data_IF_215254075126
#
_entry.id   IF_215254075126
#
_cell.length_a   1.000
_cell.length_b   1.000
_cell.length_c   1.000
_cell.angle_alpha   90.00
_cell.angle_beta   90.00
_cell.angle_gamma   90.00
#
_symmetry.space_group_name_H-M   'P 1'
#
loop_
_entity.id
_entity.type
_entity.pdbx_description
1 polymer ?
2 non-polymer ?
3 non-polymer ?
4 non-polymer ?
5 water ?
#
# COMPACT_ATOMS: atom_id res chain seq x y z
N UNK A 7 8.81 27.22 20.73
CA UNK A 7 8.38 25.89 20.32
C UNK A 7 6.83 25.65 20.53
N UNK A 8 6.36 24.46 21.05
CA UNK A 8 4.94 24.13 21.32
C UNK A 8 4.75 22.85 22.17
N UNK A 9 3.50 22.55 22.64
CA UNK A 9 3.22 21.36 23.48
C UNK A 9 2.21 20.34 22.90
N UNK A 10 2.25 19.06 23.42
CA UNK A 10 1.32 17.98 23.09
C UNK A 10 0.04 18.16 23.92
N UNK A 11 -1.14 17.70 23.44
CA UNK A 11 -2.37 17.88 24.22
C UNK A 11 -2.35 17.04 25.48
N UNK A 12 -2.97 17.60 26.53
CA UNK A 12 -3.08 16.97 27.85
C UNK A 12 -3.62 15.52 27.76
N UNK A 13 -4.66 15.27 26.91
CA UNK A 13 -5.26 13.95 26.67
C UNK A 13 -4.29 12.92 26.03
N UNK A 14 -3.42 13.38 25.11
CA UNK A 14 -2.41 12.51 24.51
C UNK A 14 -1.42 12.15 25.59
N UNK A 15 -0.86 13.19 26.26
CA UNK A 15 0.07 13.16 27.38
C UNK A 15 -0.40 12.25 28.51
N UNK A 16 -1.68 12.33 28.87
CA UNK A 16 -2.28 11.47 29.89
C UNK A 16 -2.04 9.99 29.63
N UNK A 17 -2.14 9.56 28.37
CA UNK A 17 -2.01 8.19 27.93
C UNK A 17 -0.67 7.71 27.35
N UNK A 18 0.11 8.60 26.73
CA UNK A 18 1.39 8.24 26.10
C UNK A 18 2.53 9.13 26.56
N UNK A 19 3.76 8.55 26.65
CA UNK A 19 5.01 9.24 26.94
C UNK A 19 5.69 9.44 25.59
N UNK A 20 5.54 10.64 25.00
CA UNK A 20 6.08 10.99 23.68
C UNK A 20 7.61 10.99 23.60
N UNK A 21 8.15 10.36 22.54
CA UNK A 21 9.58 10.18 22.29
C UNK A 21 10.04 10.69 20.88
N UNK A 22 11.27 10.29 20.47
CA UNK A 22 11.97 10.66 19.23
C UNK A 22 11.20 10.47 17.91
N UNK A 23 11.42 11.37 16.95
CA UNK A 23 10.85 11.35 15.61
C UNK A 23 11.30 10.12 14.77
N UNK A 24 10.33 9.44 14.12
CA UNK A 24 10.59 8.27 13.28
C UNK A 24 10.66 8.63 11.79
N UNK A 25 9.81 9.58 11.37
CA UNK A 25 9.72 10.07 10.00
C UNK A 25 8.46 10.89 9.75
N UNK A 30 3.37 14.58 6.71
CA UNK A 30 3.02 14.04 8.01
C UNK A 30 4.21 13.63 8.86
N UNK A 31 4.24 14.10 10.15
CA UNK A 31 5.29 13.81 11.14
C UNK A 31 4.89 12.59 11.98
N UNK A 32 5.81 11.61 12.11
CA UNK A 32 5.57 10.35 12.87
C UNK A 32 6.56 10.25 14.03
N UNK A 33 6.06 10.17 15.25
CA UNK A 33 6.91 10.07 16.42
C UNK A 33 6.69 8.77 17.17
N UNK A 34 7.74 8.29 17.82
CA UNK A 34 7.72 7.12 18.71
C UNK A 34 7.08 7.58 20.04
N UNK A 35 6.34 6.71 20.70
CA UNK A 35 5.70 6.99 21.98
C UNK A 35 5.52 5.68 22.72
N UNK A 36 5.26 5.75 24.03
CA UNK A 36 5.04 4.57 24.85
C UNK A 36 3.69 4.64 25.56
N UNK A 37 2.81 3.67 25.29
CA UNK A 37 1.53 3.59 25.97
C UNK A 37 1.86 3.35 27.43
N UNK A 38 1.41 4.26 28.32
CA UNK A 38 1.66 4.23 29.78
C UNK A 38 1.12 2.96 30.46
N UNK A 39 -0.05 2.45 29.98
CA UNK A 39 -0.75 1.29 30.50
C UNK A 39 0.06 0.01 30.31
N UNK A 40 0.64 -0.13 29.12
CA UNK A 40 1.33 -1.33 28.65
C UNK A 40 2.84 -1.24 28.62
N UNK A 41 3.39 0.00 28.59
CA UNK A 41 4.84 0.30 28.49
C UNK A 41 5.36 -0.14 27.14
N UNK A 42 4.44 -0.31 26.19
CA UNK A 42 4.74 -0.78 24.85
C UNK A 42 4.87 0.37 23.90
N UNK A 43 5.75 0.19 22.91
CA UNK A 43 6.06 1.16 21.89
C UNK A 43 4.91 1.30 20.89
N UNK A 44 4.60 2.57 20.52
CA UNK A 44 3.58 2.91 19.51
C UNK A 44 4.15 3.97 18.57
N UNK A 45 3.50 4.20 17.44
CA UNK A 45 3.89 5.27 16.51
C UNK A 45 2.73 6.26 16.48
N UNK A 46 3.02 7.56 16.69
CA UNK A 46 1.97 8.57 16.66
C UNK A 46 2.18 9.51 15.50
N UNK A 47 1.24 9.48 14.52
CA UNK A 47 1.24 10.33 13.33
C UNK A 47 0.47 11.62 13.63
N UNK A 48 1.18 12.73 13.52
CA UNK A 48 0.68 14.10 13.72
C UNK A 48 0.33 14.70 12.33
N UNK A 49 -0.88 15.25 12.19
CA UNK A 49 -1.39 15.91 10.99
C UNK A 49 -1.84 17.29 11.43
N UNK A 50 -1.23 18.35 10.89
CA UNK A 50 -1.58 19.74 11.22
C UNK A 50 -2.92 20.10 10.58
N UNK A 51 -3.71 20.92 11.29
CA UNK A 51 -5.02 21.37 10.82
C UNK A 51 -4.93 22.61 9.93
N UNK A 67 -11.33 14.78 5.77
CA UNK A 67 -10.40 13.87 5.11
C UNK A 67 -9.62 12.99 6.11
N UNK A 68 -9.35 13.52 7.32
CA UNK A 68 -8.64 12.79 8.38
C UNK A 68 -9.68 11.89 9.06
N UNK A 69 -10.93 12.41 9.20
CA UNK A 69 -12.05 11.65 9.78
C UNK A 69 -12.36 10.43 8.89
N UNK A 70 -12.39 10.63 7.54
CA UNK A 70 -12.62 9.57 6.54
C UNK A 70 -11.51 8.51 6.60
N UNK A 71 -10.25 8.95 6.84
CA UNK A 71 -9.09 8.08 6.95
C UNK A 71 -9.24 7.20 8.19
N UNK A 72 -9.72 7.77 9.33
CA UNK A 72 -9.94 7.06 10.60
C UNK A 72 -11.05 6.05 10.46
N UNK A 73 -12.15 6.47 9.80
CA UNK A 73 -13.33 5.66 9.51
C UNK A 73 -12.96 4.43 8.67
N UNK A 74 -12.08 4.60 7.65
CA UNK A 74 -11.61 3.47 6.83
C UNK A 74 -10.75 2.54 7.70
N UNK A 75 -9.67 3.06 8.30
CA UNK A 75 -8.73 2.32 9.14
C UNK A 75 -9.32 1.61 10.35
N UNK A 76 -10.43 2.14 10.92
CA UNK A 76 -11.14 1.53 12.06
C UNK A 76 -11.84 0.24 11.63
N UNK A 77 -12.39 0.22 10.40
CA UNK A 77 -13.15 -0.89 9.85
C UNK A 77 -12.31 -1.97 9.16
N UNK A 78 -11.08 -1.64 8.74
CA UNK A 78 -10.23 -2.62 8.07
C UNK A 78 -9.59 -3.55 9.10
N UNK A 79 -9.34 -4.80 8.71
CA UNK A 79 -8.76 -5.79 9.60
C UNK A 79 -8.00 -6.85 8.81
N UNK A 80 -6.71 -6.58 8.57
CA UNK A 80 -5.84 -7.48 7.84
C UNK A 80 -4.42 -7.38 8.38
N UNK A 81 -3.66 -8.49 8.43
CA UNK A 81 -2.29 -8.42 8.97
C UNK A 81 -1.30 -7.58 8.14
N UNK A 82 -1.66 -7.26 6.87
CA UNK A 82 -0.83 -6.45 5.99
C UNK A 82 -1.37 -5.05 5.77
N UNK A 83 -2.24 -4.62 6.68
CA UNK A 83 -2.81 -3.27 6.71
C UNK A 83 -2.64 -2.73 8.12
N UNK A 84 -1.97 -1.56 8.30
CA UNK A 84 -1.77 -0.90 9.60
C UNK A 84 -3.10 -0.69 10.40
N UNK A 85 -3.05 -0.82 11.73
CA UNK A 85 -4.24 -0.65 12.60
C UNK A 85 -4.16 0.59 13.46
N UNK A 86 -5.29 1.31 13.58
CA UNK A 86 -5.41 2.51 14.44
C UNK A 86 -5.57 1.95 15.84
N UNK A 87 -4.85 2.51 16.80
CA UNK A 87 -4.91 2.12 18.20
C UNK A 87 -5.65 3.19 18.98
N UNK A 88 -5.52 4.47 18.56
CA UNK A 88 -6.15 5.65 19.18
C UNK A 88 -6.15 6.86 18.25
N UNK A 89 -6.96 7.88 18.61
CA UNK A 89 -7.07 9.12 17.84
C UNK A 89 -7.38 10.31 18.76
N UNK A 90 -6.70 11.44 18.50
CA UNK A 90 -6.87 12.71 19.22
C UNK A 90 -7.10 13.87 18.25
N UNK A 91 -8.27 14.50 18.38
CA UNK A 91 -8.69 15.65 17.60
C UNK A 91 -8.43 16.88 18.49
N UNK A 92 -7.19 17.42 18.42
CA UNK A 92 -6.69 18.57 19.19
C UNK A 92 -6.43 19.78 18.24
N UNK A 93 -5.43 20.66 18.54
CA UNK A 93 -5.07 21.78 17.66
C UNK A 93 -4.47 21.21 16.35
N UNK A 94 -4.15 19.91 16.40
CA UNK A 94 -3.65 19.05 15.33
C UNK A 94 -4.30 17.69 15.55
N UNK A 95 -4.33 16.86 14.51
CA UNK A 95 -4.83 15.49 14.62
C UNK A 95 -3.67 14.61 15.09
N UNK A 96 -3.96 13.62 15.96
CA UNK A 96 -2.96 12.67 16.46
C UNK A 96 -3.49 11.27 16.25
N UNK A 97 -2.82 10.51 15.40
CA UNK A 97 -3.22 9.14 15.09
C UNK A 97 -2.22 8.13 15.64
N UNK A 98 -2.67 7.33 16.61
CA UNK A 98 -1.88 6.29 17.29
C UNK A 98 -2.00 5.00 16.48
N UNK A 99 -0.85 4.57 15.93
CA UNK A 99 -0.74 3.42 15.05
C UNK A 99 0.24 2.40 15.62
N UNK A 100 0.20 1.16 15.08
CA UNK A 100 1.14 0.16 15.54
C UNK A 100 2.51 0.47 14.98
N UNK A 101 3.56 0.30 15.80
CA UNK A 101 4.94 0.58 15.44
C UNK A 101 5.55 -0.53 14.63
N UNK A 102 6.17 -0.14 13.51
CA UNK A 102 6.82 -1.01 12.52
C UNK A 102 8.32 -0.76 12.54
N UNK A 103 9.04 -1.55 13.35
CA UNK A 103 10.49 -1.40 13.55
C UNK A 103 11.42 -1.47 12.33
N UNK A 104 10.96 -2.11 11.25
CA UNK A 104 11.74 -2.21 10.02
C UNK A 104 11.76 -0.93 9.20
N UNK A 105 10.84 -0.01 9.51
CA UNK A 105 10.73 1.28 8.84
C UNK A 105 10.04 1.18 7.51
N UNK A 106 10.34 2.13 6.61
CA UNK A 106 9.74 2.17 5.28
C UNK A 106 10.52 1.28 4.33
N UNK A 107 9.83 0.73 3.31
CA UNK A 107 10.44 -0.08 2.27
C UNK A 107 11.33 0.82 1.39
N UNK A 108 10.97 2.12 1.31
CA UNK A 108 11.72 3.14 0.58
C UNK A 108 13.20 3.14 0.93
N UNK A 109 13.53 3.01 2.24
CA UNK A 109 14.89 3.00 2.77
C UNK A 109 15.70 1.75 2.34
N UNK A 110 15.03 0.72 1.78
CA UNK A 110 15.63 -0.53 1.28
C UNK A 110 15.83 -0.48 -0.26
N UNK A 111 15.21 0.50 -0.93
CA UNK A 111 15.26 0.64 -2.40
C UNK A 111 15.99 1.88 -2.94
N UNK A 112 16.27 2.91 -2.07
CA UNK A 112 16.98 4.14 -2.44
C UNK A 112 18.41 3.90 -2.91
N UNK A 113 18.88 4.80 -3.77
CA UNK A 113 20.25 4.77 -4.30
C UNK A 113 20.61 3.52 -5.06
N UNK A 114 19.68 3.04 -5.93
CA UNK A 114 19.85 1.85 -6.77
C UNK A 114 20.06 0.54 -5.98
N UNK A 115 19.55 0.51 -4.72
CA UNK A 115 19.62 -0.67 -3.87
C UNK A 115 18.61 -1.69 -4.39
N UNK A 116 19.12 -2.87 -4.68
CA UNK A 116 18.37 -3.97 -5.27
C UNK A 116 18.05 -5.04 -4.23
N UNK A 117 16.74 -5.27 -4.01
CA UNK A 117 16.20 -6.29 -3.13
C UNK A 117 16.40 -7.66 -3.81
N UNK A 118 16.70 -8.71 -3.01
CA UNK A 118 16.85 -10.12 -3.43
C UNK A 118 15.52 -10.54 -4.07
N UNK A 119 15.54 -11.26 -5.23
CA UNK A 119 14.30 -11.67 -5.89
C UNK A 119 13.27 -12.32 -4.94
N UNK A 120 13.75 -13.15 -4.01
CA UNK A 120 12.93 -13.86 -3.03
C UNK A 120 12.26 -12.90 -2.04
N UNK A 121 13.02 -11.88 -1.57
CA UNK A 121 12.55 -10.82 -0.66
C UNK A 121 11.44 -10.01 -1.35
N UNK A 122 11.61 -9.71 -2.67
CA UNK A 122 10.66 -9.00 -3.54
C UNK A 122 9.33 -9.73 -3.50
N UNK A 123 9.39 -11.07 -3.74
CA UNK A 123 8.24 -11.94 -3.76
C UNK A 123 7.52 -11.95 -2.43
N UNK A 124 8.24 -12.14 -1.32
CA UNK A 124 7.62 -12.20 0.01
C UNK A 124 6.87 -10.90 0.34
N UNK A 125 7.44 -9.76 -0.03
CA UNK A 125 6.86 -8.45 0.23
C UNK A 125 5.69 -8.20 -0.72
N UNK A 126 5.88 -8.47 -2.03
CA UNK A 126 4.87 -8.26 -3.04
C UNK A 126 3.62 -9.07 -2.82
N UNK A 127 3.80 -10.34 -2.46
CA UNK A 127 2.70 -11.26 -2.15
C UNK A 127 1.81 -10.66 -1.07
N UNK A 128 2.42 -10.09 -0.01
CA UNK A 128 1.72 -9.42 1.09
C UNK A 128 0.99 -8.14 0.63
N UNK A 129 1.64 -7.34 -0.25
CA UNK A 129 1.08 -6.10 -0.84
C UNK A 129 -0.15 -6.48 -1.67
N UNK A 130 -0.08 -7.62 -2.41
CA UNK A 130 -1.21 -8.09 -3.22
C UNK A 130 -2.34 -8.55 -2.36
N UNK A 131 -2.03 -9.23 -1.24
CA UNK A 131 -3.03 -9.69 -0.29
C UNK A 131 -3.73 -8.48 0.37
N UNK A 132 -2.95 -7.44 0.73
CA UNK A 132 -3.47 -6.23 1.35
C UNK A 132 -4.36 -5.44 0.39
N UNK A 133 -3.87 -5.18 -0.83
CA UNK A 133 -4.63 -4.50 -1.87
C UNK A 133 -5.87 -5.34 -2.33
N UNK A 134 -5.78 -6.67 -2.29
CA UNK A 134 -6.95 -7.48 -2.64
C UNK A 134 -8.06 -7.28 -1.59
N UNK A 135 -7.70 -7.29 -0.29
CA UNK A 135 -8.59 -7.04 0.86
C UNK A 135 -9.29 -5.67 0.71
N UNK A 136 -8.50 -4.62 0.39
CA UNK A 136 -8.97 -3.26 0.18
C UNK A 136 -10.07 -3.22 -0.87
N UNK A 137 -9.80 -3.84 -2.05
CA UNK A 137 -10.71 -3.87 -3.20
C UNK A 137 -11.98 -4.65 -2.89
N UNK A 138 -11.81 -5.82 -2.24
CA UNK A 138 -12.92 -6.64 -1.76
C UNK A 138 -13.86 -5.85 -0.84
N UNK A 139 -13.29 -4.96 -0.01
CA UNK A 139 -13.99 -4.10 0.95
C UNK A 139 -14.40 -2.73 0.44
N UNK A 140 -14.23 -2.48 -0.86
CA UNK A 140 -14.63 -1.24 -1.51
C UNK A 140 -13.73 -0.04 -1.29
N UNK A 141 -12.44 -0.27 -0.98
CA UNK A 141 -11.44 0.78 -0.73
C UNK A 141 -10.35 0.74 -1.79
N UNK A 142 -10.05 1.91 -2.39
CA UNK A 142 -8.95 2.15 -3.35
C UNK A 142 -7.96 3.03 -2.56
N UNK A 143 -6.71 2.57 -2.38
CA UNK A 143 -5.66 3.30 -1.65
C UNK A 143 -5.29 4.64 -2.33
N UNK A 144 -5.04 4.60 -3.65
CA UNK A 144 -4.73 5.75 -4.49
C UNK A 144 -3.32 6.38 -4.28
N UNK A 145 -2.53 5.92 -3.33
CA UNK A 145 -1.19 6.47 -3.09
C UNK A 145 -0.17 5.40 -2.65
N UNK A 146 -0.15 4.25 -3.37
CA UNK A 146 0.79 3.16 -3.07
C UNK A 146 2.17 3.49 -3.63
N UNK A 147 3.17 3.51 -2.75
CA UNK A 147 4.58 3.76 -3.07
C UNK A 147 5.46 3.12 -1.98
N UNK A 148 6.80 2.94 -2.20
CA UNK A 148 7.62 2.33 -1.14
C UNK A 148 7.57 3.06 0.20
N UNK A 149 7.31 4.38 0.20
CA UNK A 149 7.24 5.16 1.46
C UNK A 149 5.99 4.89 2.32
N UNK A 150 5.00 4.16 1.75
CA UNK A 150 3.75 3.78 2.43
C UNK A 150 3.65 2.27 2.71
N UNK A 151 4.76 1.56 2.49
CA UNK A 151 4.87 0.12 2.75
C UNK A 151 5.90 -0.02 3.89
N UNK A 152 5.42 -0.40 5.11
CA UNK A 152 6.26 -0.54 6.30
C UNK A 152 6.67 -1.98 6.58
N UNK A 153 7.91 -2.16 7.08
CA UNK A 153 8.48 -3.47 7.43
C UNK A 153 8.39 -3.69 8.96
N UNK A 154 8.00 -4.90 9.37
CA UNK A 154 7.80 -5.22 10.79
C UNK A 154 9.07 -5.31 11.65
N UNK A 155 10.18 -5.71 11.04
CA UNK A 155 11.46 -5.84 11.73
C UNK A 155 12.66 -5.54 10.81
N UNK A 156 13.83 -5.45 11.40
CA UNK A 156 15.05 -5.17 10.68
C UNK A 156 15.55 -6.42 9.89
N UNK A 157 14.80 -7.53 10.00
CA UNK A 157 15.07 -8.81 9.32
C UNK A 157 14.48 -8.71 7.93
N UNK A 158 15.18 -9.27 6.92
CA UNK A 158 14.71 -9.20 5.54
C UNK A 158 13.48 -10.05 5.28
N UNK A 159 13.32 -11.12 6.06
CA UNK A 159 12.14 -11.98 5.98
C UNK A 159 11.26 -11.45 7.11
N UNK A 160 10.32 -10.59 6.75
CA UNK A 160 9.44 -9.94 7.72
C UNK A 160 8.05 -9.67 7.18
N UNK A 161 7.14 -9.27 8.07
CA UNK A 161 5.78 -8.91 7.67
C UNK A 161 5.78 -7.46 7.25
N UNK A 162 5.04 -7.16 6.19
CA UNK A 162 4.90 -5.78 5.70
C UNK A 162 3.47 -5.32 5.98
N UNK A 163 3.27 -4.00 6.08
CA UNK A 163 1.96 -3.41 6.29
C UNK A 163 1.85 -2.16 5.45
N UNK A 164 0.67 -1.97 4.84
CA UNK A 164 0.32 -0.82 4.00
C UNK A 164 -0.17 0.23 4.96
N UNK A 165 0.35 1.45 4.80
CA UNK A 165 0.01 2.62 5.61
C UNK A 165 -0.45 3.80 4.71
N UNK A 166 -0.88 4.91 5.34
CA UNK A 166 -1.29 6.18 4.71
C UNK A 166 -2.51 6.09 3.79
N UNK A 167 -3.71 6.09 4.42
CA UNK A 167 -4.98 6.01 3.73
C UNK A 167 -5.61 7.39 3.57
N UNK A 168 -4.77 8.42 3.61
CA UNK A 168 -5.15 9.82 3.46
C UNK A 168 -5.76 10.19 2.13
N UNK A 169 -5.31 9.57 1.05
CA UNK A 169 -5.81 9.79 -0.32
C UNK A 169 -6.73 8.66 -0.78
N UNK A 170 -7.06 7.71 0.12
CA UNK A 170 -7.90 6.58 -0.25
C UNK A 170 -9.36 6.96 -0.51
N UNK A 171 -10.05 6.18 -1.36
CA UNK A 171 -11.45 6.47 -1.75
C UNK A 171 -12.35 5.27 -1.49
N UNK A 172 -13.66 5.50 -1.23
CA UNK A 172 -14.67 4.45 -1.03
C UNK A 172 -15.54 4.34 -2.29
N UNK A 173 -15.73 3.11 -2.79
CA UNK A 173 -16.49 2.79 -4.01
C UNK A 173 -18.00 3.03 -3.94
N UNK A 174 -18.57 2.89 -2.74
CA UNK A 174 -19.97 3.13 -2.39
C UNK A 174 -21.08 2.84 -3.40
N UNK A 175 -21.92 3.87 -3.68
CA UNK A 175 -23.04 3.79 -4.63
C UNK A 175 -22.92 4.93 -5.63
N UNK A 176 -22.51 4.58 -6.85
CA UNK A 176 -22.25 5.50 -7.96
C UNK A 176 -23.49 6.27 -8.38
N UNK A 177 -23.28 7.57 -8.68
CA UNK A 177 -24.31 8.46 -9.19
C UNK A 177 -24.63 8.05 -10.64
N UNK A 178 -23.68 7.36 -11.32
CA UNK A 178 -23.85 6.87 -12.68
C UNK A 178 -24.92 5.78 -12.71
N UNK A 179 -24.91 4.85 -11.73
CA UNK A 179 -25.90 3.79 -11.63
C UNK A 179 -27.31 4.40 -11.46
N UNK A 180 -27.42 5.46 -10.62
CA UNK A 180 -28.66 6.22 -10.38
C UNK A 180 -29.14 6.92 -11.67
N UNK A 181 -28.22 7.58 -12.43
CA UNK A 181 -28.45 8.27 -13.72
C UNK A 181 -28.93 7.26 -14.78
N UNK A 182 -28.33 6.05 -14.79
CA UNK A 182 -28.69 4.98 -15.75
C UNK A 182 -30.06 4.42 -15.48
N UNK A 183 -30.62 4.63 -14.29
CA UNK A 183 -31.96 4.12 -13.98
C UNK A 183 -33.05 4.91 -14.71
N UNK A 184 -32.71 6.13 -15.11
CA UNK A 184 -33.60 7.01 -15.85
C UNK A 184 -33.55 6.86 -17.36
N UNK A 185 -34.34 7.69 -18.05
CA UNK A 185 -34.39 7.75 -19.51
C UNK A 185 -33.29 8.72 -19.93
N UNK A 186 -32.53 8.40 -20.98
CA UNK A 186 -31.43 9.29 -21.38
C UNK A 186 -31.81 10.40 -22.36
N UNK A 187 -33.12 10.68 -22.53
CA UNK A 187 -33.60 11.75 -23.42
C UNK A 187 -32.74 13.01 -23.32
N UNK A 188 -32.47 13.45 -22.06
CA UNK A 188 -31.67 14.63 -21.74
C UNK A 188 -30.21 14.33 -21.33
N UNK A 189 -29.80 13.06 -21.36
CA UNK A 189 -28.45 12.68 -20.96
C UNK A 189 -27.33 12.94 -22.01
N UNK A 190 -26.29 13.73 -21.60
CA UNK A 190 -25.11 14.12 -22.38
C UNK A 190 -24.39 12.89 -22.85
N UNK A 191 -23.81 12.92 -24.09
CA UNK A 191 -23.13 11.73 -24.62
C UNK A 191 -21.92 11.26 -23.82
N UNK A 192 -21.09 12.18 -23.32
CA UNK A 192 -19.91 11.77 -22.55
C UNK A 192 -20.23 10.89 -21.32
N UNK A 193 -21.46 11.02 -20.77
CA UNK A 193 -21.91 10.25 -19.63
C UNK A 193 -22.11 8.80 -20.06
N UNK A 194 -22.69 8.62 -21.25
CA UNK A 194 -22.92 7.30 -21.82
C UNK A 194 -21.60 6.63 -22.23
N UNK A 195 -20.59 7.44 -22.61
CA UNK A 195 -19.26 7.01 -23.03
C UNK A 195 -18.43 6.56 -21.84
N UNK A 196 -18.66 7.16 -20.66
CA UNK A 196 -17.96 6.78 -19.43
C UNK A 196 -18.41 5.44 -18.86
N UNK A 197 -19.58 4.93 -19.31
CA UNK A 197 -20.18 3.67 -18.86
C UNK A 197 -19.22 2.48 -19.12
N UNK A 198 -18.48 2.52 -20.23
CA UNK A 198 -17.54 1.47 -20.61
C UNK A 198 -16.36 1.27 -19.67
N UNK A 199 -15.83 2.39 -19.12
CA UNK A 199 -14.68 2.37 -18.20
C UNK A 199 -15.10 2.30 -16.73
N UNK A 200 -16.28 2.88 -16.38
CA UNK A 200 -16.82 2.96 -15.01
C UNK A 200 -16.59 1.71 -14.16
N UNK A 201 -16.07 1.89 -12.96
CA UNK A 201 -15.81 0.77 -12.06
C UNK A 201 -14.45 0.09 -12.17
N UNK A 202 -13.47 0.73 -12.85
CA UNK A 202 -12.10 0.24 -13.00
C UNK A 202 -11.12 1.19 -12.31
N UNK A 203 -11.59 1.98 -11.32
CA UNK A 203 -10.73 2.95 -10.63
C UNK A 203 -9.70 2.26 -9.77
N UNK A 204 -10.07 1.08 -9.25
CA UNK A 204 -9.24 0.22 -8.41
C UNK A 204 -8.01 -0.17 -9.17
N UNK A 205 -8.08 -0.28 -10.52
CA UNK A 205 -6.95 -0.61 -11.38
C UNK A 205 -5.77 0.36 -11.18
N UNK A 206 -5.99 1.59 -10.64
CA UNK A 206 -4.89 2.54 -10.36
C UNK A 206 -3.92 1.98 -9.31
N UNK A 207 -4.44 1.18 -8.35
CA UNK A 207 -3.70 0.51 -7.30
C UNK A 207 -2.81 -0.61 -7.87
N UNK A 208 -3.23 -1.23 -8.99
CA UNK A 208 -2.44 -2.27 -9.63
C UNK A 208 -1.33 -1.70 -10.47
N UNK A 209 -1.53 -0.51 -11.02
CA UNK A 209 -0.48 0.17 -11.75
C UNK A 209 0.65 0.43 -10.73
N UNK A 210 0.35 1.16 -9.62
CA UNK A 210 1.26 1.52 -8.51
C UNK A 210 2.08 0.34 -7.99
N UNK A 211 1.43 -0.80 -7.78
CA UNK A 211 2.06 -2.05 -7.34
C UNK A 211 3.09 -2.53 -8.38
N UNK A 212 2.77 -2.33 -9.66
CA UNK A 212 3.62 -2.70 -10.77
C UNK A 212 4.86 -1.83 -10.84
N UNK A 213 4.71 -0.52 -10.52
CA UNK A 213 5.81 0.45 -10.46
C UNK A 213 6.65 0.08 -9.21
N UNK A 214 6.00 -0.35 -8.10
CA UNK A 214 6.68 -0.76 -6.88
C UNK A 214 7.53 -2.01 -7.15
N UNK A 215 6.93 -3.06 -7.76
CA UNK A 215 7.61 -4.32 -8.08
C UNK A 215 8.84 -4.11 -8.98
N UNK A 216 8.73 -3.22 -9.96
CA UNK A 216 9.80 -2.85 -10.87
C UNK A 216 10.98 -2.26 -10.08
N UNK A 217 10.71 -1.26 -9.24
CA UNK A 217 11.72 -0.58 -8.39
C UNK A 217 12.42 -1.60 -7.46
N UNK A 218 11.65 -2.49 -6.84
CA UNK A 218 12.20 -3.52 -5.95
C UNK A 218 13.15 -4.47 -6.65
N UNK A 219 12.72 -5.01 -7.82
CA UNK A 219 13.46 -5.99 -8.62
C UNK A 219 14.70 -5.42 -9.27
N UNK A 220 14.60 -4.20 -9.83
CA UNK A 220 15.67 -3.54 -10.59
C UNK A 220 16.58 -2.51 -9.86
N UNK A 221 16.06 -1.86 -8.82
CA UNK A 221 16.76 -0.82 -8.09
C UNK A 221 16.52 0.55 -8.69
N UNK A 222 15.89 0.60 -9.88
CA UNK A 222 15.59 1.84 -10.60
C UNK A 222 14.10 2.00 -10.97
N UNK A 223 13.60 3.26 -11.08
CA UNK A 223 12.19 3.46 -11.48
C UNK A 223 11.91 3.21 -12.97
N UNK A 224 10.71 2.72 -13.33
CA UNK A 224 10.42 2.47 -14.77
C UNK A 224 10.23 3.73 -15.60
N UNK A 225 9.70 4.81 -14.98
CA UNK A 225 9.41 6.08 -15.64
C UNK A 225 10.15 7.19 -14.89
N UNK A 226 11.10 7.87 -15.55
CA UNK A 226 11.95 8.88 -14.95
C UNK A 226 12.41 9.92 -15.96
N UNK A 227 12.76 11.11 -15.47
CA UNK A 227 13.28 12.15 -16.34
C UNK A 227 14.80 12.03 -16.50
N UNK A 228 15.46 11.14 -15.70
CA UNK A 228 16.91 10.85 -15.75
C UNK A 228 17.32 10.15 -17.05
N UNK A 229 18.34 10.74 -17.74
CA UNK A 229 18.92 10.31 -19.01
C UNK A 229 17.84 9.90 -20.07
N UNK A 230 16.91 10.84 -20.33
CA UNK A 230 15.77 10.67 -21.25
C UNK A 230 15.35 12.01 -21.84
N UNK A 231 14.85 11.99 -23.09
CA UNK A 231 14.35 13.18 -23.79
C UNK A 231 12.81 13.26 -23.64
N UNK A 232 12.18 12.08 -23.65
CA UNK A 232 10.73 11.89 -23.57
C UNK A 232 10.19 12.31 -22.19
N UNK A 233 9.14 13.17 -22.18
CA UNK A 233 8.55 13.61 -20.91
C UNK A 233 7.98 12.45 -20.12
N UNK A 234 8.09 12.52 -18.79
CA UNK A 234 7.60 11.53 -17.83
C UNK A 234 6.11 11.21 -18.12
N UNK A 235 5.29 12.21 -18.49
CA UNK A 235 3.88 12.02 -18.86
C UNK A 235 3.74 11.12 -20.07
N UNK A 236 4.52 11.39 -21.15
CA UNK A 236 4.51 10.65 -22.41
C UNK A 236 4.92 9.20 -22.16
N UNK A 237 5.96 8.98 -21.33
CA UNK A 237 6.43 7.65 -20.95
C UNK A 237 5.27 6.88 -20.36
N UNK A 238 4.61 7.44 -19.33
CA UNK A 238 3.49 6.80 -18.65
C UNK A 238 2.29 6.52 -19.56
N UNK A 239 1.84 7.49 -20.37
CA UNK A 239 0.66 7.26 -21.22
C UNK A 239 0.92 6.23 -22.29
N UNK A 240 2.13 6.21 -22.84
CA UNK A 240 2.53 5.22 -23.83
C UNK A 240 2.88 3.87 -23.15
N UNK A 241 3.03 3.90 -21.81
CA UNK A 241 3.44 2.76 -20.99
C UNK A 241 4.77 2.18 -21.41
N UNK A 242 5.69 3.05 -21.87
CA UNK A 242 7.02 2.65 -22.34
C UNK A 242 8.08 2.86 -21.27
N UNK A 243 8.23 1.86 -20.40
CA UNK A 243 9.17 1.87 -19.29
C UNK A 243 10.60 1.73 -19.80
N UNK A 244 11.53 2.27 -19.01
CA UNK A 244 12.93 2.20 -19.30
C UNK A 244 13.40 0.78 -18.95
N UNK A 245 13.65 -0.04 -19.99
CA UNK A 245 14.14 -1.39 -19.75
C UNK A 245 15.65 -1.48 -19.96
N UNK A 246 16.41 -1.81 -18.89
CA UNK A 246 17.88 -1.95 -18.94
C UNK A 246 18.26 -3.45 -18.88
N UNK A 247 18.58 -4.07 -20.03
CA UNK A 247 18.86 -5.53 -20.05
C UNK A 247 19.85 -6.08 -19.03
N UNK A 248 20.99 -5.40 -18.82
CA UNK A 248 22.06 -5.81 -17.90
C UNK A 248 21.52 -5.93 -16.47
N UNK A 249 20.70 -4.96 -16.07
CA UNK A 249 20.09 -4.92 -14.74
C UNK A 249 19.12 -6.10 -14.55
N UNK A 250 18.21 -6.28 -15.52
CA UNK A 250 17.14 -7.29 -15.54
C UNK A 250 17.52 -8.74 -15.85
N UNK A 251 18.74 -8.96 -16.39
CA UNK A 251 19.26 -10.31 -16.69
C UNK A 251 19.41 -11.14 -15.40
N UNK A 252 19.57 -10.44 -14.26
CA UNK A 252 19.69 -10.98 -12.90
C UNK A 252 18.32 -11.47 -12.42
N UNK A 253 17.25 -10.83 -12.88
CA UNK A 253 15.84 -11.10 -12.52
C UNK A 253 15.27 -12.22 -13.42
N UNK A 254 14.37 -13.04 -12.88
CA UNK A 254 13.72 -14.13 -13.61
C UNK A 254 12.73 -13.59 -14.67
N UNK A 255 12.45 -14.41 -15.70
CA UNK A 255 11.50 -14.11 -16.77
C UNK A 255 10.06 -14.00 -16.24
N UNK A 256 9.73 -14.82 -15.20
CA UNK A 256 8.44 -14.83 -14.52
C UNK A 256 8.18 -13.52 -13.77
N UNK A 257 9.17 -13.04 -12.99
CA UNK A 257 9.05 -11.80 -12.24
C UNK A 257 8.72 -10.65 -13.19
N UNK A 258 9.52 -10.49 -14.27
CA UNK A 258 9.35 -9.47 -15.31
C UNK A 258 8.02 -9.60 -16.10
N UNK A 259 7.51 -10.84 -16.28
CA UNK A 259 6.24 -11.10 -16.97
C UNK A 259 5.11 -10.44 -16.19
N UNK A 260 5.09 -10.60 -14.84
CA UNK A 260 4.09 -10.00 -13.95
C UNK A 260 4.12 -8.47 -14.01
N UNK A 261 5.34 -7.89 -14.01
CA UNK A 261 5.59 -6.44 -14.11
C UNK A 261 4.88 -5.97 -15.38
N UNK A 262 5.25 -6.56 -16.54
CA UNK A 262 4.67 -6.30 -17.87
C UNK A 262 3.14 -6.36 -17.84
N UNK A 263 2.56 -7.33 -17.12
CA UNK A 263 1.10 -7.50 -16.99
C UNK A 263 0.40 -6.45 -16.13
N UNK A 264 1.14 -5.81 -15.22
CA UNK A 264 0.60 -4.75 -14.33
C UNK A 264 0.88 -3.38 -14.94
N UNK A 265 1.97 -3.25 -15.69
CA UNK A 265 2.29 -1.98 -16.34
C UNK A 265 1.61 -1.83 -17.73
N UNK A 266 0.36 -2.37 -17.84
CA UNK A 266 -0.54 -2.31 -19.02
C UNK A 266 -1.28 -0.96 -18.96
N UNK A 267 -1.30 -0.22 -20.06
CA UNK A 267 -1.94 1.09 -20.19
C UNK A 267 -3.48 1.06 -20.06
N UNK A 268 -4.16 0.10 -20.73
CA UNK A 268 -5.62 -0.08 -20.68
C UNK A 268 -6.02 -0.54 -19.27
N UNK A 269 -6.74 0.29 -18.46
CA UNK A 269 -7.07 -0.14 -17.07
C UNK A 269 -8.00 -1.36 -17.02
N UNK A 270 -8.73 -1.65 -18.13
CA UNK A 270 -9.64 -2.80 -18.28
C UNK A 270 -8.90 -4.10 -18.55
N UNK A 271 -7.77 -4.02 -19.26
CA UNK A 271 -6.90 -5.15 -19.59
C UNK A 271 -5.85 -5.41 -18.50
N UNK A 272 -5.41 -4.35 -17.76
CA UNK A 272 -4.45 -4.46 -16.65
C UNK A 272 -4.79 -5.61 -15.69
N UNK A 273 -3.75 -6.28 -15.14
CA UNK A 273 -3.92 -7.38 -14.21
C UNK A 273 -4.56 -6.91 -12.89
N UNK A 274 -5.50 -7.72 -12.36
CA UNK A 274 -6.14 -7.42 -11.07
C UNK A 274 -5.26 -8.03 -9.99
N UNK A 275 -5.58 -7.83 -8.70
CA UNK A 275 -4.82 -8.45 -7.60
C UNK A 275 -4.99 -9.99 -7.64
N UNK A 276 -6.20 -10.46 -7.99
CA UNK A 276 -6.51 -11.90 -8.15
C UNK A 276 -5.68 -12.55 -9.29
N UNK A 277 -5.57 -11.86 -10.42
CA UNK A 277 -4.79 -12.37 -11.56
C UNK A 277 -3.32 -12.47 -11.19
N UNK A 278 -2.79 -11.39 -10.54
CA UNK A 278 -1.42 -11.29 -10.05
C UNK A 278 -1.12 -12.44 -9.08
N UNK A 279 -1.98 -12.66 -8.05
CA UNK A 279 -1.85 -13.74 -7.06
C UNK A 279 -1.89 -15.13 -7.70
N UNK A 280 -2.48 -15.25 -8.92
CA UNK A 280 -2.55 -16.50 -9.71
C UNK A 280 -1.37 -16.65 -10.64
N UNK A 281 -0.61 -15.58 -10.86
CA UNK A 281 0.56 -15.60 -11.73
C UNK A 281 1.60 -16.65 -11.29
N UNK A 282 2.23 -17.36 -12.26
CA UNK A 282 3.26 -18.36 -11.90
C UNK A 282 4.36 -17.88 -10.95
N UNK A 283 4.67 -16.57 -10.91
CA UNK A 283 5.72 -16.04 -10.05
C UNK A 283 5.37 -16.18 -8.58
N UNK A 284 4.10 -16.03 -8.26
CA UNK A 284 3.62 -16.15 -6.89
C UNK A 284 3.22 -17.59 -6.49
N UNK A 285 3.30 -18.54 -7.44
CA UNK A 285 3.02 -19.96 -7.18
C UNK A 285 4.28 -20.58 -6.59
N UNK A 286 4.67 -20.10 -5.39
CA UNK A 286 5.88 -20.44 -4.64
C UNK A 286 5.50 -20.87 -3.23
N UNK A 287 5.48 -22.20 -3.01
CA UNK A 287 5.11 -22.80 -1.74
C UNK A 287 6.02 -22.49 -0.57
N UNK A 288 7.32 -22.26 -0.87
CA UNK A 288 8.35 -21.87 0.09
C UNK A 288 8.07 -20.45 0.63
N UNK A 289 7.88 -19.47 -0.29
CA UNK A 289 7.60 -18.08 0.05
C UNK A 289 6.33 -18.00 0.90
N UNK A 290 5.26 -18.72 0.48
CA UNK A 290 3.98 -18.78 1.21
C UNK A 290 4.15 -19.32 2.63
N UNK A 291 4.98 -20.38 2.81
CA UNK A 291 5.30 -21.00 4.09
C UNK A 291 5.93 -19.98 5.04
N UNK A 292 7.00 -19.28 4.58
CA UNK A 292 7.71 -18.23 5.32
C UNK A 292 6.78 -17.13 5.82
N UNK A 293 5.79 -16.72 5.00
CA UNK A 293 4.82 -15.69 5.39
C UNK A 293 3.91 -16.19 6.52
N UNK A 294 3.39 -17.44 6.37
CA UNK A 294 2.53 -18.11 7.35
C UNK A 294 3.24 -18.25 8.68
N UNK A 295 4.57 -18.46 8.62
CA UNK A 295 5.48 -18.61 9.75
C UNK A 295 5.68 -17.30 10.48
N UNK A 296 5.85 -16.19 9.73
CA UNK A 296 6.01 -14.83 10.28
C UNK A 296 4.72 -14.38 10.96
N UNK A 297 3.57 -14.80 10.38
CA UNK A 297 2.23 -14.51 10.84
C UNK A 297 2.00 -15.14 12.21
N UNK A 298 2.18 -16.47 12.33
CA UNK A 298 2.01 -17.18 13.60
C UNK A 298 2.99 -16.73 14.67
N UNK A 299 4.18 -16.23 14.27
CA UNK A 299 5.19 -15.68 15.17
C UNK A 299 4.63 -14.39 15.80
N UNK A 300 4.01 -13.49 14.96
CA UNK A 300 3.36 -12.25 15.38
C UNK A 300 2.13 -12.58 16.27
N UNK A 301 1.29 -13.51 15.79
CA UNK A 301 0.06 -13.95 16.43
C UNK A 301 0.21 -14.77 17.72
N UNK A 302 1.43 -15.31 17.99
CA UNK A 302 1.76 -16.10 19.20
C UNK A 302 1.45 -15.34 20.51
N UNK A 303 1.59 -14.01 20.47
CA UNK A 303 1.32 -13.07 21.58
C UNK A 303 -0.19 -12.96 21.88
N UNK A 304 -1.02 -12.68 20.83
CA UNK A 304 -2.47 -12.51 20.88
C UNK A 304 -3.23 -13.81 21.24
N UNK A 305 -2.59 -14.97 21.01
CA UNK A 305 -3.10 -16.34 21.20
C UNK A 305 -3.86 -16.67 22.48
N UNK A 306 -5.17 -16.88 22.35
CA UNK A 306 -6.09 -17.28 23.43
C UNK A 306 -6.29 -18.81 23.32
N UNK A 307 -6.48 -19.55 24.45
CA UNK A 307 -6.63 -21.01 24.35
C UNK A 307 -7.78 -21.48 23.46
N UNK A 308 -7.53 -22.59 22.76
CA UNK A 308 -8.50 -23.14 21.80
C UNK A 308 -9.48 -24.09 22.43
N UNK A 309 -10.67 -24.20 21.81
CA UNK A 309 -11.78 -25.02 22.28
C UNK A 309 -11.53 -26.52 22.10
N UNK A 310 -11.16 -26.96 20.86
CA UNK A 310 -10.90 -28.36 20.50
C UNK A 310 -12.06 -29.30 20.81
#
# INVERSE_FOLDING_TARGET
GPLGSHMSVYPKALRDEYIMSKTLGSGACGEVKLAFERKTCKKVAIKIISKRKFAIGSAREADPALNVETEIEILKKLNHPCIIKIKNFFDAEDYYIVLELMEGGELFDKVVGNKRLKEATCKLYFYQMLLAVQYLHENGIIHRDLKPENVLLSSQEEDCLIKITDFGHSKILGETSLMRTLCGTPTYLAPEVLVSVGTAGYNRAVDCWSLGVILFICLSGYPPFSEHRTQVSLKDQITSGKYNFIPEVWAEVSEKALDLVKKLLVVDPKARFTTEEALRHPWLQDEDMKRKFQDLLSEENESTALPQVLAQPSTSRKRPREGEAEGAE
#
